data_IF_092419057543
#
_entry.id   IF_092419057543
#
_cell.length_a   1.000
_cell.length_b   1.000
_cell.length_c   1.000
_cell.angle_alpha   90.00
_cell.angle_beta   90.00
_cell.angle_gamma   90.00
#
_symmetry.space_group_name_H-M   'P 1'
#
loop_
_entity.id
_entity.type
_entity.pdbx_description
1 polymer ?
#
# COMPACT_ATOMS: atom_id res chain seq x y z
N UNK A 1 -34.62 -3.81 2.96
CA UNK A 1 -33.60 -2.76 4.09
C UNK A 1 -34.08 -3.38 5.85
N UNK A 2 -33.12 -3.95 6.46
CA UNK A 2 -33.72 -4.01 7.59
C UNK A 2 -33.04 -2.80 8.65
N UNK A 3 -34.16 -2.41 9.37
CA UNK A 3 -34.61 -1.28 10.00
C UNK A 3 -33.47 -1.62 11.49
N UNK A 4 -32.25 -0.86 10.89
CA UNK A 4 -31.51 -0.99 12.56
C UNK A 4 -32.28 -0.31 13.67
N UNK A 5 -33.26 -0.96 14.61
CA UNK A 5 -33.51 -0.88 15.59
C UNK A 5 -32.79 -0.60 17.08
N UNK A 6 -32.41 0.14 17.84
CA UNK A 6 -31.98 0.64 18.71
C UNK A 6 -30.57 -0.06 19.13
N UNK A 7 -29.49 -0.20 18.68
CA UNK A 7 -28.70 -0.75 18.93
C UNK A 7 -28.22 -0.28 20.41
N UNK A 8 -28.52 -0.81 21.54
CA UNK A 8 -27.93 -0.66 23.03
C UNK A 8 -26.65 -0.78 22.69
N UNK A 9 -26.24 0.61 23.45
CA UNK A 9 -25.26 1.01 23.39
C UNK A 9 -24.15 0.26 24.78
N UNK A 10 -25.27 -0.66 25.56
CA UNK A 10 -24.45 -1.17 26.87
C UNK A 10 -24.08 -2.65 25.98
N UNK A 11 -24.57 -3.29 25.31
CA UNK A 11 -24.45 -4.33 24.63
C UNK A 11 -23.43 -4.38 23.90
N UNK A 12 -23.51 -3.26 22.77
CA UNK A 12 -22.58 -3.20 21.98
C UNK A 12 -21.27 -2.51 22.33
N UNK A 13 -20.72 -2.12 23.52
CA UNK A 13 -19.79 -1.45 24.34
C UNK A 13 -19.24 -2.91 24.97
N UNK A 14 -20.33 -4.47 25.52
CA UNK A 14 -19.84 -5.46 26.13
C UNK A 14 -19.27 -6.16 24.95
N UNK A 15 -20.02 -6.60 23.45
CA UNK A 15 -19.38 -6.80 22.71
C UNK A 15 -17.72 -6.68 22.04
N UNK A 16 -18.34 -4.97 22.35
CA UNK A 16 -16.34 -4.72 21.60
C UNK A 16 -15.62 -5.17 23.01
N UNK A 17 -15.08 -5.06 23.82
CA UNK A 17 -14.94 -5.43 24.98
C UNK A 17 -14.40 -6.94 24.77
N UNK A 18 -15.54 -7.53 24.63
CA UNK A 18 -15.13 -9.46 24.73
C UNK A 18 -14.17 -9.64 23.77
N UNK A 19 -14.18 -8.80 22.23
CA UNK A 19 -13.88 -8.76 21.32
C UNK A 19 -12.64 -8.21 20.99
N UNK A 20 -12.01 -7.31 22.05
CA UNK A 20 -11.09 -6.61 21.70
C UNK A 20 -10.94 -5.49 20.84
N UNK A 21 -11.92 -5.06 20.42
CA UNK A 21 -12.03 -4.13 19.21
C UNK A 21 -11.78 -2.85 19.75
N UNK A 22 -12.35 -2.68 21.25
CA UNK A 22 -12.07 -1.36 22.02
C UNK A 22 -10.34 -0.74 22.10
N UNK A 23 -9.49 -2.11 22.05
CA UNK A 23 -8.00 -2.36 22.09
C UNK A 23 -7.31 -1.25 20.76
N UNK A 24 -6.57 -0.26 20.56
CA UNK A 24 -5.96 0.68 19.59
C UNK A 24 -5.30 -0.46 18.74
N UNK A 25 -5.51 -0.12 17.94
CA UNK A 25 -4.48 -1.42 16.65
C UNK A 25 -3.35 -0.88 17.02
N UNK A 26 -2.44 -1.99 16.44
CA UNK A 26 -0.82 -2.19 16.81
C UNK A 26 -0.99 -1.28 15.70
N UNK A 27 0.51 0.15 16.25
CA UNK A 27 0.65 0.69 15.09
C UNK A 27 1.59 0.16 13.85
N UNK A 28 1.07 0.66 12.53
CA UNK A 28 1.69 -0.54 11.72
C UNK A 28 3.01 1.16 11.22
N UNK A 29 3.79 1.06 11.55
CA UNK A 29 5.13 1.36 11.46
C UNK A 29 6.10 0.83 10.35
N UNK A 30 6.68 2.22 9.52
CA UNK A 30 7.43 1.67 7.99
C UNK A 30 8.23 0.79 8.86
N UNK A 31 8.02 -0.40 7.95
CA UNK A 31 9.51 -1.71 8.24
C UNK A 31 10.52 -1.16 7.29
N UNK A 32 11.51 -1.02 8.04
CA UNK A 32 13.13 -0.76 7.16
C UNK A 32 13.40 -2.43 6.41
N UNK A 33 13.07 -1.81 5.03
CA UNK A 33 13.51 -2.95 3.94
C UNK A 33 14.47 -3.32 4.62
N UNK A 34 15.26 -4.45 3.85
CA UNK A 34 16.80 -5.17 4.39
C UNK A 34 17.24 -4.71 3.60
N UNK A 35 18.42 -4.43 3.51
CA UNK A 35 19.49 -3.71 2.38
C UNK A 35 19.49 -4.21 1.12
N UNK A 36 19.46 -5.50 0.99
CA UNK A 36 18.78 -6.55 0.41
C UNK A 36 18.07 -6.21 -1.33
N UNK A 37 17.13 -6.23 -0.26
CA UNK A 37 15.69 -5.56 -0.88
C UNK A 37 15.76 -4.29 -1.64
N UNK A 38 16.52 -2.96 -0.98
CA UNK A 38 16.73 -1.42 -1.40
C UNK A 38 17.63 -2.18 -2.49
N UNK A 39 18.74 -3.16 -2.47
CA UNK A 39 18.92 -3.09 -3.67
C UNK A 39 18.78 -3.65 -5.17
N UNK A 40 17.36 -4.45 -5.00
CA UNK A 40 16.63 -5.23 -6.31
C UNK A 40 15.63 -3.82 -6.15
N UNK A 41 15.02 -3.38 -5.77
CA UNK A 41 14.46 -1.89 -5.71
C UNK A 41 15.13 -1.08 -6.71
N UNK A 42 16.47 -0.67 -6.30
CA UNK A 42 17.51 -0.14 -7.05
C UNK A 42 17.69 -0.45 -8.02
N UNK A 43 17.98 -1.81 -8.67
CA UNK A 43 17.94 -2.68 -10.07
C UNK A 43 16.44 -2.27 -10.71
N UNK A 44 15.40 -2.66 -10.54
CA UNK A 44 13.83 -2.12 -10.66
C UNK A 44 14.20 -0.85 -11.41
N UNK A 45 14.54 0.22 -10.88
CA UNK A 45 14.64 1.83 -11.04
C UNK A 45 15.37 1.96 -12.39
N UNK A 46 16.65 1.20 -12.00
CA UNK A 46 17.65 1.39 -13.12
C UNK A 46 16.61 0.85 -14.35
N UNK A 47 16.19 -0.27 -14.30
CA UNK A 47 15.85 -0.86 -15.58
C UNK A 47 14.84 -0.11 -16.54
N UNK A 48 13.53 0.68 -15.39
CA UNK A 48 12.97 1.23 -16.08
C UNK A 48 13.11 2.76 -16.41
N UNK A 49 14.43 3.27 -15.57
CA UNK A 49 15.37 4.54 -16.63
C UNK A 49 15.60 3.95 -17.80
N UNK A 50 16.42 2.98 -18.38
CA UNK A 50 16.96 2.46 -19.42
C UNK A 50 15.79 2.49 -20.36
N UNK A 51 15.11 1.24 -19.73
CA UNK A 51 13.65 1.26 -20.72
C UNK A 51 13.05 2.61 -21.26
N UNK A 52 12.89 3.59 -20.55
CA UNK A 52 12.64 4.96 -20.72
C UNK A 52 13.55 5.58 -22.03
N UNK A 53 14.86 6.01 -21.94
CA UNK A 53 15.46 6.12 -22.93
C UNK A 53 15.64 5.41 -23.82
N UNK A 54 15.44 4.71 -23.90
CA UNK A 54 14.79 3.24 -25.25
C UNK A 54 13.97 3.49 -25.89
N UNK A 55 12.90 3.87 -25.55
CA UNK A 55 12.05 4.42 -26.26
C UNK A 55 11.92 5.73 -26.27
N UNK A 56 12.06 6.57 -25.65
CA UNK A 56 12.54 8.10 -26.10
C UNK A 56 13.38 8.26 -27.34
N UNK A 57 14.53 7.60 -27.61
CA UNK A 57 15.32 7.32 -28.30
C UNK A 57 14.54 6.89 -29.49
N UNK A 58 13.89 5.31 -29.34
CA UNK A 58 13.17 4.88 -30.99
C UNK A 58 12.11 6.05 -30.96
N UNK A 59 11.38 6.57 -30.30
CA UNK A 59 10.26 7.95 -30.83
C UNK A 59 11.63 8.58 -31.34
N UNK A 60 12.14 9.54 -31.01
CA UNK A 60 13.20 10.64 -31.21
C UNK A 60 13.42 10.38 -32.82
N UNK A 61 14.18 8.92 -32.98
CA UNK A 61 14.89 8.53 -34.65
C UNK A 61 13.45 8.03 -35.37
N UNK A 62 12.22 7.59 -35.29
CA UNK A 62 11.50 7.05 -35.84
C UNK A 62 10.34 8.82 -36.31
N UNK A 63 10.67 9.38 -35.64
CA UNK A 63 9.67 10.73 -35.80
C UNK A 63 10.81 11.34 -36.72
N UNK A 64 11.68 11.78 -37.07
CA UNK A 64 12.62 11.94 -38.05
C UNK A 64 13.18 11.31 -39.21
N UNK A 65 12.53 10.20 -39.46
CA UNK A 65 12.58 9.10 -40.75
C UNK A 65 11.40 9.22 -41.51
#
# INVERSE_FOLDING_TARGET
MKRVEQVDHAELARLLREEGWDRPLPEVGPRPLKAWQQWVFWGLRFYIVVMLMVVIWAFSHGAHS
#
